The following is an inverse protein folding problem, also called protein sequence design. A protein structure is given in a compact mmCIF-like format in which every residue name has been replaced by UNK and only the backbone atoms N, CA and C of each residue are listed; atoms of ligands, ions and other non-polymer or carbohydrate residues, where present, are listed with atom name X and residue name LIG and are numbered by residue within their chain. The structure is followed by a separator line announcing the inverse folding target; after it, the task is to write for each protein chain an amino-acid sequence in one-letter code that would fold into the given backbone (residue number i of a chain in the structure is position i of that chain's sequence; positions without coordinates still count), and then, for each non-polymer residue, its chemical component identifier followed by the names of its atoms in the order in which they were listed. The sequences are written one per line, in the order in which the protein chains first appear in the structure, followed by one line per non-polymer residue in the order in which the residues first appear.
data_IF_338268597041
#
_entry.id   IF_338268597041
#
_cell.length_a   1.000
_cell.length_b   1.000
_cell.length_c   1.000
_cell.angle_alpha   90.00
_cell.angle_beta   90.00
_cell.angle_gamma   90.00
#
_symmetry.space_group_name_H-M   'P 1'
#
loop_
_entity.id
_entity.type
_entity.pdbx_description
1 polymer ?
#
# COMPACT_ATOMS: atom_id res chain seq x y z
N UNK A 1 -34.71 23.90 -31.05
CA UNK A 1 -32.84 23.85 -31.00
C UNK A 1 -32.40 25.36 -30.63
N UNK A 2 -31.87 26.40 -29.84
CA UNK A 2 -32.23 27.57 -29.56
C UNK A 2 -31.42 28.50 -31.15
N UNK A 3 -29.69 27.66 -30.96
CA UNK A 3 -29.05 28.37 -32.50
C UNK A 3 -29.61 28.30 -33.88
N UNK A 4 -30.48 27.39 -33.59
CA UNK A 4 -31.39 27.18 -34.97
C UNK A 4 -32.06 28.51 -34.92
N UNK A 5 -32.95 29.17 -34.27
CA UNK A 5 -34.22 30.14 -34.14
C UNK A 5 -32.72 31.42 -34.58
N UNK A 6 -32.06 31.10 -33.79
CA UNK A 6 -31.08 32.46 -33.93
C UNK A 6 -30.74 32.63 -35.52
N UNK A 7 -30.48 32.12 -35.84
CA UNK A 7 -29.69 31.58 -37.59
C UNK A 7 -31.30 32.55 -38.04
N UNK A 8 -32.08 31.76 -38.41
CA UNK A 8 -33.19 31.86 -38.69
C UNK A 8 -33.56 33.99 -38.56
N UNK A 9 -33.59 33.99 -37.62
CA UNK A 9 -33.90 35.49 -37.18
C UNK A 9 -32.93 36.46 -37.60
N UNK A 10 -31.62 35.66 -37.57
CA UNK A 10 -30.62 36.32 -37.84
C UNK A 10 -30.84 37.16 -39.67
N UNK A 11 -31.14 35.63 -40.45
CA UNK A 11 -31.67 36.03 -42.06
C UNK A 11 -32.78 37.17 -42.32
N UNK A 12 -33.92 36.89 -41.36
CA UNK A 12 -34.81 38.07 -41.03
C UNK A 12 -34.59 39.49 -40.78
N UNK A 13 -33.22 39.71 -40.75
CA UNK A 13 -32.92 41.02 -40.39
C UNK A 13 -32.33 41.18 -38.56
N UNK A 14 -32.73 40.38 -37.79
CA UNK A 14 -32.11 40.37 -36.44
C UNK A 14 -30.43 41.05 -36.28
N UNK A 15 -29.94 42.06 -35.88
CA UNK A 15 -29.12 42.27 -35.05
C UNK A 15 -28.34 42.28 -33.96
N UNK A 16 -29.08 41.70 -32.99
CA UNK A 16 -28.76 41.44 -31.62
C UNK A 16 -28.43 40.43 -31.45
N UNK A 17 -27.56 39.50 -30.47
CA UNK A 17 -27.12 38.44 -29.88
C UNK A 17 -28.05 37.46 -29.01
N UNK A 18 -27.47 36.38 -29.06
CA UNK A 18 -28.46 34.99 -29.39
C UNK A 18 -28.74 35.10 -27.76
N UNK A 19 -28.24 35.89 -27.09
CA UNK A 19 -28.37 35.52 -25.51
C UNK A 19 -30.13 35.67 -25.23
N UNK A 20 -30.85 36.77 -25.90
CA UNK A 20 -32.09 36.94 -25.52
C UNK A 20 -33.43 35.67 -25.99
N UNK A 21 -32.48 34.92 -27.19
CA UNK A 21 -33.65 34.02 -27.43
C UNK A 21 -33.31 32.56 -26.76
N UNK A 22 -32.14 32.63 -26.54
CA UNK A 22 -31.71 31.56 -25.14
C UNK A 22 -32.37 31.31 -23.94
N UNK A 23 -32.39 32.54 -23.57
CA UNK A 23 -32.81 32.95 -22.28
C UNK A 23 -34.83 33.35 -22.56
N UNK A 24 -35.32 33.32 -23.34
CA UNK A 24 -36.92 33.00 -23.87
C UNK A 24 -36.87 31.68 -23.83
N UNK A 25 -36.17 30.71 -24.82
CA UNK A 25 -36.31 29.47 -24.76
C UNK A 25 -36.41 28.50 -23.41
N UNK A 26 -35.09 29.38 -23.00
CA UNK A 26 -34.93 28.90 -21.34
C UNK A 26 -36.45 28.47 -20.51
N UNK A 27 -37.24 29.80 -20.79
CA UNK A 27 -38.16 29.70 -19.57
C UNK A 27 -39.64 28.35 -20.37
N UNK A 28 -39.49 28.00 -21.78
CA UNK A 28 -39.97 26.58 -22.14
C UNK A 28 -39.48 25.32 -21.80
N UNK A 29 -38.15 25.61 -21.33
CA UNK A 29 -37.23 24.36 -21.05
C UNK A 29 -37.68 24.13 -19.24
N UNK A 30 -38.77 24.81 -18.93
CA UNK A 30 -38.90 24.81 -17.32
C UNK A 30 -40.21 23.80 -16.74
N UNK A 31 -41.19 23.48 -18.56
CA UNK A 31 -42.03 22.39 -18.09
C UNK A 31 -41.59 20.65 -18.50
N UNK A 32 -40.15 21.08 -18.57
CA UNK A 32 -39.93 19.56 -18.92
C UNK A 32 -38.67 18.98 -18.04
N UNK A 33 -37.86 19.31 -17.00
CA UNK A 33 -37.30 18.37 -16.17
C UNK A 33 -37.76 18.34 -15.05
N UNK A 34 -38.65 17.79 -14.67
CA UNK A 34 -38.65 16.18 -13.64
C UNK A 34 -37.54 15.31 -13.76
N UNK A 35 -36.32 15.77 -13.33
CA UNK A 35 -35.01 14.96 -12.99
C UNK A 35 -35.50 13.50 -13.39
N UNK A 36 -36.29 12.82 -13.93
CA UNK A 36 -36.10 11.34 -13.84
C UNK A 36 -34.71 11.15 -13.73
N UNK A 37 -34.07 10.46 -12.80
CA UNK A 37 -32.63 9.87 -12.74
C UNK A 37 -33.78 8.89 -14.04
N UNK A 38 -32.79 8.70 -15.33
CA UNK A 38 -32.84 7.42 -16.38
C UNK A 38 -32.71 6.10 -15.24
N UNK A 39 -33.64 5.38 -14.62
CA UNK A 39 -33.74 4.24 -14.29
C UNK A 39 -32.89 3.25 -15.88
N UNK A 40 -32.19 2.67 -15.49
CA UNK A 40 -31.90 1.81 -16.42
C UNK A 40 -32.44 0.73 -16.03
N UNK A 41 -33.61 0.52 -17.01
CA UNK A 41 -33.73 -1.22 -17.35
C UNK A 41 -33.48 -2.17 -17.11
N UNK A 42 -33.67 -3.42 -15.72
CA UNK A 42 -32.74 -4.12 -15.11
C UNK A 42 -32.30 -4.99 -16.18
N UNK A 43 -33.29 -4.86 -17.08
CA UNK A 43 -32.72 -6.24 -18.22
C UNK A 43 -32.12 -5.66 -19.24
N UNK A 44 -31.53 -4.42 -19.51
CA UNK A 44 -30.73 -3.98 -19.91
C UNK A 44 -29.32 -3.71 -19.53
N UNK A 45 -29.01 -4.81 -18.30
CA UNK A 45 -27.42 -5.14 -17.93
C UNK A 45 -26.78 -5.66 -19.24
N UNK A 46 -26.08 -4.48 -19.66
CA UNK A 46 -24.85 -4.48 -20.04
C UNK A 46 -23.60 -5.04 -19.07
N UNK A 47 -23.35 -6.37 -19.41
CA UNK A 47 -22.57 -7.20 -18.59
C UNK A 47 -20.99 -5.71 -18.22
N UNK A 48 -21.06 -5.76 -17.22
CA UNK A 48 -19.20 -4.62 -16.86
C UNK A 48 -18.32 -5.60 -17.11
N UNK A 49 -17.92 -5.92 -18.39
CA UNK A 49 -16.57 -6.54 -18.04
C UNK A 49 -15.63 -6.08 -17.60
N UNK A 50 -15.35 -6.23 -16.45
CA UNK A 50 -14.33 -6.30 -15.62
C UNK A 50 -13.06 -6.53 -16.11
N UNK A 51 -11.97 -5.57 -16.22
CA UNK A 51 -10.58 -5.67 -17.38
C UNK A 51 -9.93 -6.50 -16.51
N UNK A 52 -8.96 -7.58 -16.97
CA UNK A 52 -8.36 -8.75 -16.89
C UNK A 52 -7.81 -8.33 -15.54
N UNK A 53 -7.70 -9.20 -14.33
CA UNK A 53 -6.57 -8.86 -13.14
C UNK A 53 -5.35 -8.95 -13.44
N UNK A 54 -4.74 -7.53 -13.27
CA UNK A 54 -2.76 -7.79 -13.39
C UNK A 54 -2.48 -8.92 -12.76
N UNK A 55 -1.47 -9.01 -13.34
CA UNK A 55 -0.75 -10.17 -12.62
C UNK A 55 0.08 -9.52 -11.62
N UNK A 56 0.07 -10.07 -10.25
CA UNK A 56 0.77 -9.83 -9.11
C UNK A 56 2.16 -9.10 -9.55
N UNK A 57 2.27 -8.08 -8.61
CA UNK A 57 3.76 -7.76 -8.59
C UNK A 57 4.93 -8.28 -8.31
N UNK A 58 5.93 -8.49 -8.75
CA UNK A 58 7.55 -9.20 -7.82
C UNK A 58 7.23 -8.68 -6.18
N UNK A 59 7.08 -7.45 -5.81
CA UNK A 59 7.44 -7.43 -4.70
C UNK A 59 6.02 -7.76 -4.14
N UNK A 60 4.74 -8.12 -4.27
CA UNK A 60 3.71 -8.67 -3.88
C UNK A 60 4.25 -10.33 -3.23
N UNK A 61 4.79 -10.77 -4.43
CA UNK A 61 5.23 -12.16 -4.62
C UNK A 61 5.95 -12.41 -3.37
N UNK A 62 7.03 -11.39 -3.57
CA UNK A 62 7.72 -11.62 -2.37
C UNK A 62 7.30 -11.38 -0.37
N UNK A 63 6.66 -10.48 -1.00
CA UNK A 63 5.62 -10.33 0.48
C UNK A 63 5.05 -11.28 0.57
N UNK A 64 4.22 -12.12 0.09
CA UNK A 64 3.95 -13.67 0.32
C UNK A 64 4.39 -14.68 0.91
N UNK A 65 6.19 -14.59 0.54
CA UNK A 65 6.57 -15.88 0.84
C UNK A 65 6.74 -15.34 2.28
N UNK A 66 7.00 -14.20 2.18
CA UNK A 66 7.22 -13.80 4.42
C UNK A 66 6.74 -13.78 5.28
N UNK A 67 5.34 -14.57 4.65
CA UNK A 67 3.90 -15.40 5.88
C UNK A 67 4.02 -16.19 5.34
N UNK A 68 3.53 -16.68 6.84
CA UNK A 68 3.13 -18.73 7.14
C UNK A 68 2.29 -19.06 5.98
N UNK A 69 2.16 -20.03 5.15
CA UNK A 69 1.81 -20.56 4.52
C UNK A 69 -0.17 -20.36 4.70
N UNK A 70 -0.38 -21.15 5.78
CA UNK A 70 -1.78 -20.35 6.31
C UNK A 70 -2.19 -19.49 6.24
N UNK A 71 -1.29 -18.48 5.93
CA UNK A 71 -1.69 -16.88 6.26
C UNK A 71 -1.88 -16.69 4.56
N UNK A 72 -1.69 -17.33 3.82
CA UNK A 72 -1.64 -17.16 2.21
C UNK A 72 -2.95 -17.68 1.69
N UNK A 73 -3.65 -16.54 0.78
CA UNK A 73 -4.76 -17.04 0.32
C UNK A 73 -4.36 -17.88 -0.81
N UNK A 74 -5.77 -19.22 -1.21
CA UNK A 74 -5.19 -20.40 -2.09
C UNK A 74 -4.63 -20.10 -3.47
N UNK A 75 -4.92 -19.20 -3.78
CA UNK A 75 -4.29 -18.65 -5.12
C UNK A 75 -3.24 -17.82 -5.55
N UNK A 76 -2.50 -17.47 -4.08
CA UNK A 76 -1.16 -17.26 -4.14
C UNK A 76 -0.88 -17.87 -4.08
N UNK A 77 -1.05 -19.21 -2.93
CA UNK A 77 -0.36 -20.45 -2.91
C UNK A 77 -0.12 -20.79 -4.44
N UNK A 78 -0.98 -21.33 -4.99
CA UNK A 78 -1.41 -21.66 -6.63
C UNK A 78 -0.66 -20.69 -7.27
N UNK A 79 -0.20 -19.52 -7.27
CA UNK A 79 0.01 -18.72 -8.17
C UNK A 79 2.25 -19.14 -7.61
N UNK A 80 2.52 -19.02 -6.65
CA UNK A 80 3.90 -19.41 -6.30
C UNK A 80 4.17 -20.89 -6.31
N UNK A 81 3.52 -21.77 -6.72
CA UNK A 81 3.69 -23.35 -6.78
C UNK A 81 3.68 -23.65 -8.53
N UNK A 82 2.98 -22.77 -9.27
CA UNK A 82 2.90 -22.92 -10.98
C UNK A 82 4.37 -22.44 -11.09
N UNK A 83 4.55 -20.99 -10.26
CA UNK A 83 5.99 -20.70 -10.72
C UNK A 83 7.42 -21.12 -10.32
N UNK A 84 7.08 -21.64 -9.62
CA UNK A 84 8.35 -22.47 -8.82
C UNK A 84 8.19 -23.76 -9.78
N UNK A 85 7.28 -24.21 -9.97
CA UNK A 85 7.02 -25.17 -11.49
C UNK A 85 7.65 -25.25 -13.05
N UNK A 86 7.73 -24.24 -13.34
CA UNK A 86 7.98 -23.11 -14.78
C UNK A 86 9.84 -22.79 -14.24
N UNK A 87 10.23 -22.83 -13.13
CA UNK A 87 11.60 -22.30 -13.03
C UNK A 87 12.19 -22.88 -11.65
N UNK A 88 13.43 -23.72 -12.18
CA UNK A 88 13.95 -24.27 -11.01
C UNK A 88 14.48 -23.10 -9.84
N UNK A 89 15.11 -21.74 -10.29
CA UNK A 89 15.76 -21.13 -9.63
C UNK A 89 15.13 -20.20 -8.83
N UNK A 90 13.31 -20.23 -9.45
CA UNK A 90 12.55 -19.48 -8.48
C UNK A 90 12.40 -20.11 -7.29
N UNK A 91 11.41 -21.78 -7.48
CA UNK A 91 11.44 -22.70 -6.58
C UNK A 91 12.60 -22.67 -5.48
N UNK A 92 13.90 -22.85 -6.08
CA UNK A 92 14.92 -22.83 -5.00
C UNK A 92 15.02 -21.44 -4.01
N UNK A 93 14.90 -20.13 -4.66
CA UNK A 93 14.80 -19.28 -4.13
C UNK A 93 13.76 -18.74 -2.92
N UNK A 94 12.73 -19.29 -3.35
CA UNK A 94 11.12 -19.38 -2.19
C UNK A 94 11.48 -20.46 -1.47
N UNK A 95 12.45 -21.58 -1.62
CA UNK A 95 12.72 -22.59 -0.77
C UNK A 95 13.66 -21.71 0.55
N UNK A 96 14.56 -21.21 -0.13
CA UNK A 96 15.44 -20.59 0.69
C UNK A 96 15.01 -19.32 1.55
N UNK A 97 14.28 -19.13 1.20
CA UNK A 97 13.60 -17.74 2.15
C UNK A 97 12.16 -18.37 3.38
N UNK A 98 11.64 -19.32 2.28
CA UNK A 98 10.66 -20.12 3.46
C UNK A 98 11.45 -20.33 4.80
N UNK A 99 12.76 -21.44 4.64
CA UNK A 99 13.32 -21.36 5.40
C UNK A 99 14.14 -20.42 6.42
N UNK A 100 14.57 -19.32 5.44
CA UNK A 100 15.02 -18.26 6.77
C UNK A 100 13.63 -17.78 7.50
N UNK A 101 12.92 -17.52 6.88
CA UNK A 101 11.50 -16.99 7.31
C UNK A 101 10.81 -17.58 8.84
N UNK A 102 10.78 -19.36 8.38
CA UNK A 102 10.60 -19.73 9.75
C UNK A 102 12.00 -19.80 10.67
N UNK A 103 13.19 -19.97 10.51
CA UNK A 103 13.59 -19.98 10.89
C UNK A 103 14.02 -18.40 12.35
N UNK A 104 13.53 -17.64 11.71
CA UNK A 104 13.03 -16.08 12.39
C UNK A 104 11.82 -16.31 13.28
N UNK A 105 11.11 -16.81 12.54
CA UNK A 105 9.57 -16.64 13.52
C UNK A 105 9.65 -17.95 14.47
N UNK A 106 10.14 -18.90 14.15
CA UNK A 106 10.39 -20.10 15.45
C UNK A 106 11.64 -20.04 16.47
N UNK A 107 12.45 -18.73 15.74
CA UNK A 107 13.39 -18.37 16.39
C UNK A 107 14.74 -19.37 16.82
N UNK A 108 15.30 -19.89 15.58
CA UNK A 108 15.87 -21.10 15.77
C UNK A 108 17.83 -20.61 15.01
N UNK A 109 18.27 -19.64 16.05
CA UNK A 109 19.38 -19.39 15.64
C UNK A 109 20.36 -20.24 15.40
N UNK A 110 20.60 -21.21 15.71
CA UNK A 110 21.38 -22.61 15.40
C UNK A 110 21.32 -22.83 14.28
N UNK A 111 20.18 -22.72 13.12
CA UNK A 111 20.24 -23.42 12.32
C UNK A 111 21.28 -22.25 10.95
N UNK A 112 21.32 -21.42 11.61
CA UNK A 112 21.77 -20.19 10.77
C UNK A 112 22.94 -20.94 10.16
N UNK A 113 24.17 -21.45 10.62
CA UNK A 113 24.76 -21.84 10.04
C UNK A 113 24.61 -22.77 8.89
N UNK A 114 24.30 -23.92 9.27
CA UNK A 114 23.50 -24.76 7.56
C UNK A 114 22.60 -23.51 6.78
N UNK A 115 21.86 -22.91 6.86
CA UNK A 115 21.29 -21.96 6.18
C UNK A 115 22.18 -21.21 5.68
N UNK A 116 23.03 -20.70 5.89
CA UNK A 116 24.05 -19.65 5.41
C UNK A 116 24.86 -20.73 4.22
N UNK A 117 25.58 -22.40 4.77
CA UNK A 117 26.04 -22.82 3.65
C UNK A 117 25.20 -23.47 2.71
N UNK A 118 23.87 -23.75 3.29
CA UNK A 118 23.11 -23.95 2.05
C UNK A 118 22.76 -23.00 0.91
N UNK A 119 22.50 -21.45 1.30
CA UNK A 119 22.59 -20.36 0.23
C UNK A 119 23.81 -19.96 -0.52
N UNK A 120 24.70 -20.67 0.50
CA UNK A 120 26.06 -20.12 -0.31
C UNK A 120 26.38 -21.05 -1.88
N UNK A 121 25.64 -22.90 -1.44
CA UNK A 121 26.21 -23.65 -2.84
C UNK A 121 24.68 -23.37 -3.38
N UNK A 122 23.76 -22.89 -3.52
CA UNK A 122 22.46 -23.31 -4.32
C UNK A 122 21.92 -21.69 -4.17
N UNK A 123 21.90 -21.10 -3.62
CA UNK A 123 21.08 -19.57 -4.03
C UNK A 123 21.79 -19.06 -5.22
N UNK A 124 20.92 -18.07 -5.66
CA UNK A 124 20.75 -17.02 -6.52
C UNK A 124 21.87 -16.37 -6.06
N UNK A 125 22.68 -15.42 -7.15
CA UNK A 125 23.60 -14.31 -6.81
C UNK A 125 23.03 -13.23 -5.53
N UNK A 126 21.90 -12.93 -5.93
CA UNK A 126 21.36 -11.63 -4.98
C UNK A 126 21.39 -12.52 -3.24
N UNK A 127 20.74 -13.92 -3.28
CA UNK A 127 20.58 -14.56 -1.87
C UNK A 127 22.25 -14.39 -1.33
N UNK A 128 22.95 -14.78 -2.02
CA UNK A 128 24.22 -15.20 -1.65
C UNK A 128 25.28 -14.04 -1.06
N UNK A 129 24.88 -13.00 -2.05
CA UNK A 129 25.25 -10.71 -1.50
C UNK A 129 24.50 -10.81 0.07
N UNK A 130 23.02 -11.02 -0.04
CA UNK A 130 22.54 -11.12 1.21
C UNK A 130 23.28 -12.10 2.59
N UNK A 131 23.28 -13.18 1.93
CA UNK A 131 23.95 -13.76 2.83
C UNK A 131 25.28 -13.13 3.62
N UNK A 132 26.40 -13.24 2.63
CA UNK A 132 27.80 -12.56 3.29
C UNK A 132 26.83 -11.00 3.72
N UNK A 133 26.08 -9.87 3.79
CA UNK A 133 25.65 -9.25 4.50
C UNK A 133 25.12 -9.40 6.16
N UNK A 134 24.66 -10.92 6.29
CA UNK A 134 24.40 -11.70 7.24
C UNK A 134 25.52 -12.18 7.80
N UNK A 135 26.65 -12.47 7.81
CA UNK A 135 27.70 -12.85 8.11
C UNK A 135 28.82 -11.67 8.54
N UNK A 136 28.76 -11.01 8.29
CA UNK A 136 29.57 -9.81 8.56
C UNK A 136 28.90 -9.09 10.25
N UNK A 137 27.71 -9.45 10.78
CA UNK A 137 26.91 -9.35 11.70
C UNK A 137 26.53 -10.42 12.50
N UNK A 138 26.99 -11.09 11.99
CA UNK A 138 26.74 -12.55 12.39
C UNK A 138 26.45 -12.95 13.44
N UNK A 139 26.82 -12.65 14.81
CA UNK A 139 26.85 -12.23 16.32
C UNK A 139 25.44 -11.82 16.52
N UNK A 140 25.27 -10.72 15.61
CA UNK A 140 24.00 -9.60 16.08
C UNK A 140 22.49 -10.64 15.27
N UNK A 141 23.43 -11.11 14.09
CA UNK A 141 22.02 -11.63 13.39
C UNK A 141 21.45 -13.40 14.48
N UNK A 142 22.09 -13.87 14.89
CA UNK A 142 22.10 -14.89 15.52
C UNK A 142 22.31 -14.76 16.81
N UNK A 143 22.32 -13.66 17.55
CA UNK A 143 21.28 -13.20 18.47
C UNK A 143 19.75 -12.90 18.16
N UNK A 144 19.55 -11.94 16.90
CA UNK A 144 17.91 -11.90 16.51
C UNK A 144 17.35 -12.87 16.42
N UNK A 145 18.04 -14.28 16.25
CA UNK A 145 17.41 -15.30 15.70
C UNK A 145 17.11 -15.90 16.72
N UNK A 146 17.68 -15.63 18.20
CA UNK A 146 17.82 -16.58 19.16
C UNK A 146 16.74 -16.05 20.49
N UNK A 147 17.07 -14.74 20.54
CA UNK A 147 16.80 -14.10 22.05
C UNK A 147 15.20 -13.72 21.51
N UNK A 148 14.55 -13.63 23.02
CA UNK A 148 13.35 -12.75 22.72
C UNK A 148 13.11 -11.52 22.27
N UNK A 149 14.18 -11.18 22.64
CA UNK A 149 14.56 -8.94 22.76
C UNK A 149 14.45 -9.16 21.14
N UNK A 150 13.62 -7.65 20.74
CA UNK A 150 13.63 -7.07 19.86
C UNK A 150 14.10 -5.59 20.11
N UNK A 151 15.26 -5.13 18.99
CA UNK A 151 15.25 -3.40 18.89
C UNK A 151 14.37 -2.38 18.83
N UNK A 152 12.85 -2.77 18.27
CA UNK A 152 11.82 -2.37 17.35
C UNK A 152 11.38 -1.46 18.38
N UNK A 153 11.55 -1.41 19.64
CA UNK A 153 10.48 -0.27 20.74
C UNK A 153 11.85 0.89 20.05
N UNK A 154 13.10 0.67 20.93
CA UNK A 154 14.28 1.66 20.37
C UNK A 154 14.00 2.27 19.26
N UNK A 155 14.47 1.22 18.11
CA UNK A 155 13.63 1.65 16.62
C UNK A 155 12.64 2.52 16.38
N UNK A 156 11.79 1.86 16.81
CA UNK A 156 10.50 2.93 16.79
C UNK A 156 10.71 4.30 17.22
N UNK A 157 11.39 4.10 18.71
CA UNK A 157 11.62 5.59 19.38
C UNK A 157 12.75 6.85 18.14
N UNK A 158 13.58 6.05 17.48
CA UNK A 158 14.56 6.53 16.92
C UNK A 158 13.89 7.23 15.47
N UNK A 159 13.01 6.04 15.39
CA UNK A 159 12.24 6.72 13.86
C UNK A 159 11.38 7.88 13.80
N UNK A 160 10.62 7.91 15.41
CA UNK A 160 9.75 9.19 16.19
C UNK A 160 10.61 10.11 16.11
N UNK A 161 11.88 10.59 16.67
CA UNK A 161 13.07 11.11 16.77
C UNK A 161 13.47 12.09 14.93
N UNK A 162 13.63 11.16 14.54
CA UNK A 162 13.93 11.01 12.76
C UNK A 162 12.94 11.73 12.29
N UNK A 163 11.70 11.52 12.32
CA UNK A 163 10.38 12.24 11.74
C UNK A 163 10.25 13.62 12.75
N UNK A 164 10.58 13.96 13.77
CA UNK A 164 10.28 15.02 14.17
C UNK A 164 11.34 15.68 13.79
N UNK A 165 12.68 15.78 13.55
CA UNK A 165 14.03 16.11 13.04
C UNK A 165 13.68 16.37 11.48
N UNK A 166 12.83 15.71 10.79
CA UNK A 166 12.63 16.34 9.59
C UNK A 166 11.51 17.34 9.54
N UNK A 167 9.94 16.75 10.07
CA UNK A 167 9.19 18.19 10.18
C UNK A 167 9.88 19.39 10.69
N UNK A 168 10.90 19.59 11.15
CA UNK A 168 11.89 20.36 11.65
C UNK A 168 12.43 21.24 10.86
N UNK A 169 13.11 20.61 9.30
CA UNK A 169 13.86 20.74 8.79
C UNK A 169 15.58 20.79 9.05
N UNK A 170 15.64 19.91 9.77
CA UNK A 170 16.92 19.65 11.07
C UNK A 170 17.15 21.53 11.87
N UNK A 171 16.17 22.31 11.80
CA UNK A 171 15.96 23.39 12.77
C UNK A 171 15.36 22.97 14.05
N UNK A 172 15.88 22.91 14.79
CA UNK A 172 16.13 22.53 16.34
C UNK A 172 16.86 22.14 17.22
N UNK A 173 17.14 23.11 18.19
CA UNK A 173 18.01 22.83 19.15
C UNK A 173 17.68 21.46 19.58
N UNK A 174 18.21 20.86 20.89
CA UNK A 174 18.18 20.05 22.09
C UNK A 174 16.90 19.97 22.54
N UNK A 175 16.77 21.67 23.47
CA UNK A 175 15.45 22.52 24.19
C UNK A 175 14.43 21.98 23.44
N UNK A 176 14.16 22.44 21.91
CA UNK A 176 13.06 22.13 20.97
C UNK A 176 12.78 20.83 20.90
N UNK A 177 13.59 19.70 20.28
CA UNK A 177 13.32 18.80 20.23
C UNK A 177 12.54 17.76 21.98
N UNK A 178 13.05 18.23 22.71
CA UNK A 178 12.76 17.55 24.49
C UNK A 178 11.31 18.19 24.00
N UNK A 179 11.14 19.42 24.32
CA UNK A 179 9.73 20.38 24.34
C UNK A 179 8.61 19.34 23.46
N UNK A 180 9.41 18.76 21.78
CA UNK A 180 8.45 18.03 21.21
C UNK A 180 7.99 16.25 21.57
N UNK A 181 8.99 16.01 22.11
CA UNK A 181 9.16 14.82 22.41
C UNK A 181 8.03 14.36 23.91
N UNK A 182 8.32 15.34 24.53
CA UNK A 182 7.43 15.51 25.90
C UNK A 182 6.14 15.34 25.71
N UNK A 183 5.82 16.56 24.88
CA UNK A 183 4.44 17.29 25.12
C UNK A 183 3.56 16.56 24.47
N UNK A 184 4.02 15.94 23.26
CA UNK A 184 3.07 14.36 22.49
C UNK A 184 2.99 13.87 23.39
N UNK A 185 3.90 13.31 24.32
CA UNK A 185 3.38 11.95 25.26
C UNK A 185 2.42 12.48 26.65
N UNK A 186 2.22 14.14 26.82
CA UNK A 186 1.22 14.19 27.97
C UNK A 186 -0.12 14.05 26.96
N UNK A 187 -0.55 14.62 25.90
CA UNK A 187 -1.59 14.63 25.15
C UNK A 187 -1.80 13.26 24.79
N UNK A 188 -1.43 12.45 24.85
CA UNK A 188 -2.06 11.33 24.33
C UNK A 188 -1.62 9.77 25.86
N UNK A 189 -1.10 10.53 26.75
CA UNK A 189 -1.85 9.99 27.90
C UNK A 189 -3.26 10.59 28.62
N UNK A 190 -3.06 12.04 28.52
CA UNK A 190 -4.50 12.43 28.80
C UNK A 190 -6.06 12.29 27.76
N UNK A 191 -5.41 11.74 26.87
CA UNK A 191 -6.22 11.00 26.01
C UNK A 191 -7.07 9.61 26.29
N UNK A 192 -5.95 9.00 26.68
CA UNK A 192 -6.61 7.30 27.26
C UNK A 192 -6.51 7.82 28.54
N UNK A 193 -6.14 8.65 29.44
CA UNK A 193 -7.22 8.51 31.11
C UNK A 193 -8.62 8.70 30.72
N UNK A 194 -8.98 10.19 29.64
CA UNK A 194 -10.21 10.24 29.52
C UNK A 194 -10.82 9.36 28.74
N UNK A 195 -10.11 8.19 27.73
CA UNK A 195 -11.36 7.32 27.64
C UNK A 195 -11.34 5.98 28.50
N UNK A 196 -10.88 5.99 29.48
CA UNK A 196 -10.64 5.29 30.58
C UNK A 196 -11.70 5.46 31.72
N UNK A 197 -12.11 7.00 31.87
CA UNK A 197 -13.23 6.99 33.02
C UNK A 197 -14.26 7.04 32.07
N UNK A 198 -14.64 6.99 30.89
CA UNK A 198 -15.85 7.34 29.97
C UNK A 198 -16.71 5.95 29.61
N UNK A 199 -15.64 4.84 30.09
CA UNK A 199 -16.21 3.29 30.12
C UNK A 199 -16.39 2.85 31.91
#
# INVERSE_FOLDING_TARGET
NGQQMYRELKEQGYTGSDQPIVRFLAQFRQEKDERLFKQADPSQATPIQAPPKRPPTALQVAHWITFKREQRLDWQQSYLDQRGSQDAQIAQTYQLMEEFTTMLREREGERLDEWLDHVEKQGVSELQSFAQGLKKDYDAVKAGLTLKWSDGQTEGQVNRLKFLKRQMYGRGGFQLRRLRVLHRTETRRRKLSALKEAC
#
